data_IF_151604816022
#
_entry.id   IF_151604816022
#
_cell.length_a   1.000
_cell.length_b   1.000
_cell.length_c   1.000
_cell.angle_alpha   90.00
_cell.angle_beta   90.00
_cell.angle_gamma   90.00
#
_symmetry.space_group_name_H-M   'P 1'
#
loop_
_entity.id
_entity.type
_entity.pdbx_description
1 polymer ?
#
# COMPACT_ATOMS: atom_id res chain seq x y z
N UNK A 1 17.62 26.08 13.62
CA UNK A 1 16.93 25.33 12.70
C UNK A 1 18.22 24.52 12.15
N UNK A 2 17.32 23.67 11.76
CA UNK A 2 18.06 22.40 10.71
C UNK A 2 18.27 22.64 9.25
N UNK A 3 19.80 22.36 9.15
CA UNK A 3 19.87 22.38 7.50
C UNK A 3 19.14 21.89 6.29
N UNK A 4 18.79 22.34 5.20
CA UNK A 4 18.15 21.56 4.55
C UNK A 4 18.35 20.25 4.22
N UNK A 5 17.65 18.74 4.17
CA UNK A 5 18.50 18.13 3.51
C UNK A 5 18.44 18.16 2.20
N UNK A 6 19.75 16.94 2.01
CA UNK A 6 19.92 16.67 0.49
C UNK A 6 19.06 15.81 -0.22
N UNK A 7 18.60 15.46 -1.77
CA UNK A 7 17.91 14.54 -2.35
C UNK A 7 18.21 12.91 -1.56
N UNK A 8 19.66 12.78 -1.20
CA UNK A 8 20.24 11.43 -1.14
C UNK A 8 20.09 10.90 0.58
N UNK A 9 19.73 12.55 0.98
CA UNK A 9 19.62 12.02 2.45
C UNK A 9 17.97 12.15 2.97
N UNK A 10 17.25 12.47 1.78
CA UNK A 10 15.28 11.87 1.76
C UNK A 10 15.38 11.05 1.28
N UNK A 11 16.47 10.59 0.17
CA UNK A 11 15.98 8.84 -0.38
C UNK A 11 16.09 8.07 0.58
N UNK A 12 17.01 8.08 1.47
CA UNK A 12 17.76 7.10 2.66
C UNK A 12 16.55 7.25 3.75
N UNK A 13 15.81 8.67 4.20
CA UNK A 13 14.84 8.86 5.23
C UNK A 13 13.98 8.00 4.47
N UNK A 14 12.96 8.28 3.24
CA UNK A 14 12.07 7.43 2.98
C UNK A 14 12.31 5.98 2.45
N UNK A 15 13.34 5.33 2.86
CA UNK A 15 13.71 3.58 2.45
C UNK A 15 13.96 3.77 3.98
N UNK A 16 14.51 3.94 5.05
CA UNK A 16 15.08 3.46 6.37
C UNK A 16 13.96 2.37 7.13
N UNK A 17 14.22 1.21 7.04
CA UNK A 17 14.06 0.00 7.44
C UNK A 17 13.00 0.19 8.38
N UNK A 18 12.79 0.79 9.61
CA UNK A 18 12.04 1.15 10.60
C UNK A 18 10.99 2.64 10.20
N UNK A 19 11.38 3.27 9.02
CA UNK A 19 9.62 3.48 8.68
C UNK A 19 8.43 2.59 8.81
N UNK A 20 7.27 3.23 9.47
CA UNK A 20 6.33 2.74 9.08
C UNK A 20 5.93 2.39 7.22
N UNK A 21 5.53 1.50 7.30
CA UNK A 21 4.66 1.01 5.80
C UNK A 21 3.14 0.78 5.96
N UNK A 22 2.62 0.66 4.61
CA UNK A 22 0.73 0.29 4.51
C UNK A 22 0.43 -1.18 5.87
N UNK A 23 1.05 -1.78 6.01
CA UNK A 23 0.83 -2.82 7.22
C UNK A 23 0.83 -2.07 8.10
N UNK A 24 1.70 -1.19 8.52
CA UNK A 24 1.81 -0.56 10.01
C UNK A 24 0.74 0.61 9.96
N UNK A 25 0.27 0.98 9.22
CA UNK A 25 -0.82 2.02 9.15
C UNK A 25 -2.10 1.18 9.36
N UNK A 26 -2.24 0.31 8.03
CA UNK A 26 -3.35 -0.53 8.38
C UNK A 26 -3.76 -0.93 9.81
N UNK A 27 -2.54 -1.92 10.31
CA UNK A 27 -2.93 -2.49 12.23
C UNK A 27 -3.30 -1.34 13.03
N UNK A 28 -2.79 -0.16 12.81
CA UNK A 28 -2.74 1.19 13.21
C UNK A 28 -4.36 1.60 13.33
N UNK A 29 -4.55 2.12 11.89
CA UNK A 29 -6.11 2.94 12.09
C UNK A 29 -7.06 2.39 11.67
N UNK A 30 -7.11 0.87 11.39
CA UNK A 30 -8.32 0.21 10.81
C UNK A 30 -8.49 -0.89 11.59
N UNK A 31 -10.05 -1.73 11.45
CA UNK A 31 -10.63 -2.72 11.78
C UNK A 31 -10.44 -3.87 11.07
N UNK A 32 -11.27 -4.90 10.62
CA UNK A 32 -11.55 -6.09 9.94
C UNK A 32 -10.99 -5.97 8.51
N UNK A 33 -9.53 -5.64 8.32
CA UNK A 33 -9.11 -5.23 6.99
C UNK A 33 -9.59 -6.92 6.12
N UNK A 34 -9.70 -6.70 5.08
CA UNK A 34 -10.01 -7.93 4.10
C UNK A 34 -9.21 -7.35 2.83
N UNK A 35 -7.92 -8.50 2.83
CA UNK A 35 -7.12 -8.09 1.36
C UNK A 35 -7.70 -8.72 0.41
N UNK A 36 -8.24 -8.14 -0.92
CA UNK A 36 -7.96 -8.62 -1.93
C UNK A 36 -7.20 -8.23 -2.95
N UNK A 37 -7.03 -9.01 -3.75
CA UNK A 37 -5.43 -9.48 -4.60
C UNK A 37 -6.14 -9.62 -6.17
N UNK A 38 -4.82 -9.45 -6.85
CA UNK A 38 -5.26 -9.71 -8.39
C UNK A 38 -5.54 -8.35 -8.55
N UNK A 39 -5.93 -8.55 -10.00
CA UNK A 39 -5.51 -7.11 -11.24
C UNK A 39 -7.11 -7.99 -11.85
N UNK A 40 -7.27 -9.41 -11.67
CA UNK A 40 -8.37 -9.97 -13.01
C UNK A 40 -8.23 -10.05 -14.10
N UNK A 41 -6.25 -10.38 -14.81
CA UNK A 41 -6.47 -10.27 -15.36
C UNK A 41 -5.05 -10.86 -15.86
N UNK A 42 -4.16 -10.76 -15.41
CA UNK A 42 -2.85 -11.30 -15.64
C UNK A 42 -2.68 -11.96 -13.75
N UNK A 43 -2.52 -11.42 -13.16
CA UNK A 43 -1.91 -11.88 -11.53
C UNK A 43 -2.09 -10.66 -10.17
N UNK A 44 -1.28 -11.55 -9.25
CA UNK A 44 -1.09 -10.61 -8.39
C UNK A 44 0.15 -9.65 -8.68
N UNK A 45 0.48 -8.50 -7.17
CA UNK A 45 1.42 -7.79 -7.92
C UNK A 45 1.61 -7.73 -6.15
N UNK A 46 2.64 -8.39 -5.71
CA UNK A 46 2.65 -7.91 -4.03
C UNK A 46 3.26 -6.30 -3.59
N UNK A 47 3.75 -5.48 -4.73
CA UNK A 47 4.31 -4.32 -4.54
C UNK A 47 2.88 -3.38 -4.19
N UNK A 48 2.10 -3.59 -4.28
CA UNK A 48 0.39 -3.49 -3.78
C UNK A 48 -0.36 -3.75 -2.91
N UNK A 49 -0.53 -3.36 -1.75
CA UNK A 49 -1.60 -3.60 -0.77
C UNK A 49 -3.15 -3.41 -0.74
N UNK A 50 -3.87 -4.00 -1.35
CA UNK A 50 -5.26 -3.37 -1.09
C UNK A 50 -6.33 -4.02 -0.55
N UNK A 51 -7.44 -3.59 0.27
CA UNK A 51 -8.43 -4.18 0.54
C UNK A 51 -9.68 -3.13 0.91
N UNK A 52 -10.67 -4.18 1.71
CA UNK A 52 -11.65 -3.33 2.59
C UNK A 52 -11.45 -3.02 3.70
N UNK A 53 -12.15 -2.30 4.82
CA UNK A 53 -11.66 -2.28 6.17
C UNK A 53 -12.55 -1.49 6.35
N UNK A 54 -12.74 -1.30 8.11
CA UNK A 54 -13.56 -0.27 8.66
C UNK A 54 -12.69 0.51 9.54
N UNK A 55 -12.88 1.70 9.23
CA UNK A 55 -12.22 3.18 10.06
C UNK A 55 -13.37 3.51 10.85
N UNK A 56 -13.49 3.61 12.21
CA UNK A 56 -14.87 3.98 12.89
C UNK A 56 -15.73 3.43 12.79
N UNK A 57 -15.87 2.13 12.24
CA UNK A 57 -17.19 1.69 11.75
C UNK A 57 -17.89 1.44 10.49
N UNK A 58 -16.98 2.27 9.79
CA UNK A 58 -17.75 2.69 8.48
C UNK A 58 -16.60 1.94 7.29
N UNK A 59 -17.07 1.45 6.57
CA UNK A 59 -16.55 0.20 5.51
C UNK A 59 -15.62 1.76 4.20
N UNK A 60 -14.48 1.35 4.39
CA UNK A 60 -13.24 2.18 3.69
C UNK A 60 -12.70 0.96 2.06
N UNK A 61 -12.08 1.41 1.31
CA UNK A 61 -10.87 1.01 0.60
C UNK A 61 -9.68 1.52 1.03
N UNK A 62 -8.75 0.38 1.52
CA UNK A 62 -7.39 0.90 1.53
C UNK A 62 -6.63 0.61 0.61
N UNK A 63 -5.53 1.30 0.15
CA UNK A 63 -4.82 1.10 -1.23
C UNK A 63 -3.45 1.95 -0.89
N UNK A 64 -2.36 0.87 -0.88
CA UNK A 64 -1.02 1.45 -0.61
C UNK A 64 0.01 0.67 -1.70
N UNK A 65 1.09 0.88 -1.67
CA UNK A 65 2.51 0.75 -1.84
C UNK A 65 3.03 -0.22 -0.77
N UNK A 66 3.76 -1.21 -0.51
CA UNK A 66 4.17 -2.13 -0.14
C UNK A 66 5.84 -2.23 -0.59
N UNK A 67 6.77 -1.92 0.73
CA UNK A 67 7.95 -2.59 1.11
C UNK A 67 8.26 -3.16 1.96
N UNK A 68 9.14 -3.78 1.70
CA UNK A 68 9.58 -4.92 2.91
C UNK A 68 10.35 -4.08 4.24
N UNK A 69 10.45 -5.03 5.25
CA UNK A 69 11.54 -4.32 6.02
C UNK A 69 12.97 -5.43 5.85
N UNK A 70 12.68 -6.43 5.14
CA UNK A 70 13.90 -7.39 5.63
C UNK A 70 14.35 -7.27 3.62
N UNK A 71 15.70 -7.76 3.38
CA UNK A 71 15.82 -8.25 1.66
C UNK A 71 15.30 -8.73 1.40
N UNK A 72 14.20 -9.91 1.72
CA UNK A 72 13.43 -10.64 1.43
C UNK A 72 12.12 -10.42 1.27
N UNK A 73 11.55 -9.73 2.17
CA UNK A 73 10.43 -9.13 1.51
C UNK A 73 10.70 -8.09 0.49
N UNK A 74 11.63 -7.03 0.56
CA UNK A 74 11.91 -6.09 -0.65
C UNK A 74 12.22 -6.92 -2.11
N UNK A 75 12.41 -8.04 -2.05
CA UNK A 75 12.83 -9.14 -3.17
C UNK A 75 11.16 -8.98 -3.54
N UNK A 76 10.18 -9.81 -2.48
CA UNK A 76 8.94 -10.40 -2.82
C UNK A 76 7.97 -8.78 -3.44
N UNK A 77 8.36 -7.69 -2.97
CA UNK A 77 7.39 -6.72 -3.22
C UNK A 77 7.61 -5.54 -4.25
N UNK A 78 9.29 -6.20 -4.86
CA UNK A 78 9.96 -5.69 -5.84
C UNK A 78 10.41 -4.36 -5.20
N UNK A 79 10.87 -4.06 -4.10
CA UNK A 79 11.19 -2.72 -3.54
C UNK A 79 10.54 -1.79 -3.29
N UNK A 80 8.95 -1.96 -3.36
CA UNK A 80 7.83 -1.33 -3.52
C UNK A 80 7.42 -0.32 -5.11
N UNK A 81 8.04 -1.10 -5.60
CA UNK A 81 8.06 -0.89 -7.32
C UNK A 81 7.01 -1.75 -7.76
N UNK A 82 5.50 -0.78 -8.44
CA UNK A 82 4.49 -1.73 -8.47
C UNK A 82 4.97 -2.15 -10.08
N UNK A 83 4.59 -2.88 -10.84
CA UNK A 83 4.56 -3.34 -12.00
C UNK A 83 3.24 -3.44 -12.74
N UNK A 84 2.94 -3.24 -13.69
CA UNK A 84 1.37 -3.34 -14.72
C UNK A 84 0.46 -3.34 -14.10
N UNK A 85 0.66 -5.15 -13.69
CA UNK A 85 -0.98 -6.16 -12.76
C UNK A 85 -1.00 -4.92 -11.17
N UNK A 86 -0.15 -4.60 -10.71
CA UNK A 86 -0.13 -3.68 -9.44
C UNK A 86 -1.36 -2.02 -9.77
N UNK A 87 -0.91 -1.81 -10.90
CA UNK A 87 -1.75 -0.31 -11.13
C UNK A 87 -3.05 -0.94 -11.70
N UNK A 88 -2.95 -2.09 -12.19
CA UNK A 88 -4.41 -2.45 -12.64
C UNK A 88 -5.35 -2.88 -11.30
N UNK A 89 -4.94 -3.78 -10.52
CA UNK A 89 -5.52 -4.00 -9.04
C UNK A 89 -5.81 -2.46 -8.49
N UNK A 90 -4.67 -1.64 -8.34
CA UNK A 90 -5.09 -0.47 -7.63
C UNK A 90 -6.42 0.32 -8.03
N UNK A 91 -6.41 0.27 -9.28
CA UNK A 91 -7.31 0.71 -10.39
C UNK A 91 -8.97 -0.09 -10.12
N UNK A 92 -8.74 -1.88 -10.09
CA UNK A 92 -9.85 -2.20 -9.94
C UNK A 92 -10.42 -1.90 -8.92
N UNK A 93 -9.87 -1.89 -7.53
CA UNK A 93 -10.22 -1.14 -6.56
C UNK A 93 -10.98 -0.14 -6.13
N UNK A 94 -10.55 0.97 -6.71
CA UNK A 94 -10.97 2.14 -6.96
C UNK A 94 -11.85 2.25 -7.45
N UNK A 95 -12.41 1.58 -8.42
CA UNK A 95 -13.89 0.92 -9.12
C UNK A 95 -14.65 0.34 -8.53
N UNK A 96 -14.08 -0.40 -8.10
CA UNK A 96 -15.12 -1.27 -6.58
C UNK A 96 -15.63 -0.09 -5.89
N UNK A 97 -13.99 0.72 -5.38
CA UNK A 97 -15.03 1.26 -4.07
C UNK A 97 -16.04 2.33 -4.45
N UNK A 98 -15.63 2.69 -5.75
CA UNK A 98 -16.71 3.73 -6.56
C UNK A 98 -18.27 3.23 -6.81
N UNK A 99 -18.16 1.82 -7.16
CA UNK A 99 -19.51 1.10 -7.41
C UNK A 99 -20.64 1.24 -5.59
N UNK A 100 -19.51 0.99 -5.08
CA UNK A 100 -20.05 0.88 -3.68
C UNK A 100 -20.18 1.72 -2.83
N UNK A 101 -19.91 2.78 -3.29
CA UNK A 101 -20.02 4.25 -2.04
C UNK A 101 -18.80 4.15 -1.58
N UNK A 102 -17.84 3.47 -1.44
CA UNK A 102 -16.71 3.85 -0.06
C UNK A 102 -15.76 4.76 -0.19
N UNK A 103 -15.17 5.49 0.61
CA UNK A 103 -13.74 6.23 0.83
C UNK A 103 -12.39 5.54 0.07
N UNK A 104 -12.23 5.81 0.14
CA UNK A 104 -10.72 5.37 -0.69
C UNK A 104 -9.52 6.00 0.34
N UNK A 105 -8.80 5.34 0.64
CA UNK A 105 -7.54 5.75 1.47
C UNK A 105 -6.55 5.03 0.96
#
# INVERSE_FOLDING_TARGET
MSEPLTAAQRVAIARHPQRPNITDYIQALFTDFFEQKGDRLCGEDAAILGGVALYHGRPVTVIGTRKGKTLEENLKCNFGMPNPEGYRKALRLMRQAEKFRRPII
#
